data_IF_121460908026
#
_entry.id   IF_121460908026
#
_cell.length_a   1.000
_cell.length_b   1.000
_cell.length_c   1.000
_cell.angle_alpha   90.00
_cell.angle_beta   90.00
_cell.angle_gamma   90.00
#
_symmetry.space_group_name_H-M   'P 1'
#
loop_
_entity.id
_entity.type
_entity.pdbx_description
1 polymer ?
#
# COMPACT_ATOMS: atom_id res chain seq x y z
N UNK A 1 4.33 -36.65 -7.33
CA UNK A 1 4.80 -35.72 -9.17
C UNK A 1 3.65 -35.53 -9.25
N UNK A 2 2.59 -34.93 -9.13
CA UNK A 2 1.31 -34.15 -9.93
C UNK A 2 1.22 -33.20 -9.10
N UNK A 3 1.08 -31.98 -9.10
CA UNK A 3 0.34 -30.70 -8.71
C UNK A 3 -1.06 -30.74 -9.19
N UNK A 4 -2.12 -30.75 -8.44
CA UNK A 4 -3.67 -30.60 -9.51
C UNK A 4 -3.51 -28.80 -9.23
N UNK A 5 -4.27 -28.62 -10.44
CA UNK A 5 -4.42 -26.94 -10.73
C UNK A 5 -3.50 -26.22 -11.62
N UNK A 6 -4.07 -25.35 -11.66
CA UNK A 6 -3.24 -24.20 -12.15
C UNK A 6 -2.60 -23.13 -11.62
N UNK A 7 -1.38 -22.92 -11.91
CA UNK A 7 -0.57 -21.89 -11.57
C UNK A 7 0.20 -20.56 -12.71
N UNK A 8 -0.29 -19.71 -12.30
CA UNK A 8 0.06 -18.39 -13.18
C UNK A 8 1.34 -18.06 -12.45
N UNK A 9 2.58 -18.21 -13.19
CA UNK A 9 3.63 -16.91 -12.56
C UNK A 9 3.50 -15.67 -13.26
N UNK A 10 3.57 -14.34 -12.29
CA UNK A 10 3.41 -13.62 -12.47
C UNK A 10 5.00 -12.79 -12.39
N UNK A 11 5.69 -12.09 -13.67
CA UNK A 11 7.06 -11.76 -13.69
C UNK A 11 6.57 -10.14 -14.25
N UNK A 12 6.38 -9.69 -12.93
CA UNK A 12 5.95 -7.84 -12.57
C UNK A 12 7.17 -7.03 -13.03
N UNK A 13 7.01 -5.75 -13.67
CA UNK A 13 7.75 -4.95 -13.76
C UNK A 13 7.85 -4.04 -13.19
N UNK A 14 8.59 -2.83 -12.70
CA UNK A 14 8.37 -1.39 -12.19
C UNK A 14 7.43 -1.60 -10.66
N UNK A 15 7.62 -2.27 -9.80
CA UNK A 15 6.86 -2.10 -8.87
C UNK A 15 7.49 -0.94 -7.62
N UNK A 16 8.41 -0.77 -7.80
CA UNK A 16 9.09 0.66 -7.54
C UNK A 16 8.61 1.84 -7.98
N UNK A 17 7.80 1.90 -9.12
CA UNK A 17 7.42 3.06 -10.23
C UNK A 17 7.80 2.87 -11.51
N UNK A 18 6.88 3.39 -12.62
CA UNK A 18 7.62 3.23 -13.62
C UNK A 18 8.22 4.97 -14.04
N UNK A 19 9.54 5.51 -14.63
CA UNK A 19 9.87 6.67 -15.27
C UNK A 19 8.76 7.73 -15.27
N UNK A 20 8.96 8.23 -15.10
CA UNK A 20 8.39 10.11 -15.10
C UNK A 20 7.42 9.77 -16.47
N UNK A 21 5.78 9.81 -16.81
CA UNK A 21 5.40 9.64 -18.25
C UNK A 21 5.45 8.48 -18.90
N UNK A 22 5.81 7.56 -18.24
CA UNK A 22 5.00 6.25 -18.53
C UNK A 22 4.55 5.42 -17.41
N UNK A 23 3.69 4.40 -17.85
CA UNK A 23 3.01 3.39 -17.20
C UNK A 23 4.01 2.31 -16.65
N UNK A 24 3.14 1.69 -15.78
CA UNK A 24 3.79 0.24 -15.36
C UNK A 24 3.41 -0.39 -14.25
N UNK A 25 3.69 -1.68 -13.42
CA UNK A 25 3.52 -1.87 -12.43
C UNK A 25 2.17 -3.17 -12.89
N UNK A 26 1.50 -3.27 -11.78
CA UNK A 26 0.52 -4.39 -11.73
C UNK A 26 -0.80 -3.65 -12.29
N UNK A 27 -0.63 -2.36 -11.68
CA UNK A 27 -2.07 -2.15 -12.37
C UNK A 27 -1.78 -2.10 -14.12
N UNK A 28 -1.03 -1.35 -14.62
CA UNK A 28 -0.59 -1.91 -15.99
C UNK A 28 -0.87 -3.36 -16.40
N UNK A 29 -0.31 -4.08 -15.87
CA UNK A 29 -0.77 -5.82 -16.75
C UNK A 29 -2.39 -6.02 -15.77
N UNK A 30 -2.69 -5.47 -15.19
CA UNK A 30 -4.16 -5.85 -14.96
C UNK A 30 -5.23 -5.01 -16.01
N UNK A 31 -4.79 -3.55 -16.39
CA UNK A 31 -5.43 -3.42 -17.43
C UNK A 31 -5.30 -3.78 -18.97
N UNK A 32 -3.84 -4.40 -18.92
CA UNK A 32 -3.65 -5.20 -20.13
C UNK A 32 -4.31 -6.22 -20.47
N UNK A 33 -4.79 -6.44 -19.30
CA UNK A 33 -5.82 -7.89 -19.17
C UNK A 33 -5.11 -9.47 -18.75
N UNK A 34 -3.99 -9.01 -17.78
CA UNK A 34 -3.77 -10.60 -17.00
C UNK A 34 -4.12 -11.14 -16.54
N UNK A 35 -5.51 -10.75 -15.64
CA UNK A 35 -7.16 -11.56 -15.19
C UNK A 35 -8.13 -11.66 -16.00
N UNK A 36 -8.01 -11.03 -16.86
CA UNK A 36 -9.35 -11.45 -17.87
C UNK A 36 -9.27 -13.20 -18.88
N UNK A 37 -10.73 -13.80 -18.67
CA UNK A 37 -10.87 -14.60 -19.56
C UNK A 37 -9.68 -14.61 -20.70
N UNK A 38 -8.90 -13.71 -21.71
CA UNK A 38 -8.50 -13.47 -23.13
C UNK A 38 -7.08 -13.73 -22.75
N UNK A 39 -6.55 -13.78 -21.42
CA UNK A 39 -5.12 -15.03 -21.29
C UNK A 39 -5.27 -15.90 -20.39
N UNK A 40 -5.65 -16.13 -19.30
CA UNK A 40 -5.00 -16.87 -18.19
C UNK A 40 -6.66 -17.65 -17.73
N UNK A 41 -7.26 -16.39 -17.43
CA UNK A 41 -8.53 -16.14 -16.43
C UNK A 41 -8.39 -15.75 -15.28
N UNK A 42 -9.10 -14.80 -14.45
CA UNK A 42 -9.16 -14.88 -12.91
C UNK A 42 -8.71 -16.00 -11.82
N UNK A 43 -6.92 -16.00 -11.39
CA UNK A 43 -6.98 -16.67 -10.40
C UNK A 43 -7.58 -17.02 -9.08
N UNK A 44 -7.79 -18.01 -8.40
CA UNK A 44 -8.66 -17.88 -7.31
C UNK A 44 -7.93 -17.44 -5.93
N UNK A 45 -6.68 -17.36 -6.16
CA UNK A 45 -5.93 -16.61 -5.13
C UNK A 45 -4.54 -16.16 -5.68
N UNK A 46 -4.04 -15.28 -4.73
CA UNK A 46 -2.76 -14.78 -5.15
C UNK A 46 -1.65 -14.22 -4.22
N UNK A 47 -0.99 -15.17 -4.26
CA UNK A 47 0.70 -14.98 -3.41
C UNK A 47 2.13 -14.18 -3.97
N UNK A 48 2.31 -13.46 -2.53
CA UNK A 48 3.47 -12.96 -2.83
C UNK A 48 4.48 -12.17 -1.72
N UNK A 49 5.70 -12.38 -2.08
CA UNK A 49 6.30 -12.72 -0.52
C UNK A 49 7.55 -11.18 -1.14
N UNK A 50 8.34 -11.20 -0.09
CA UNK A 50 9.39 -9.46 -0.36
C UNK A 50 10.51 -10.38 1.12
N UNK A 51 11.94 -9.87 0.52
CA UNK A 51 12.73 -9.79 1.48
C UNK A 51 12.78 -8.47 2.40
N UNK A 52 12.82 -8.74 3.52
CA UNK A 52 12.92 -7.83 4.81
C UNK A 52 14.76 -8.18 5.25
N UNK A 53 15.38 -6.58 5.62
CA UNK A 53 15.98 -7.06 6.45
C UNK A 53 15.81 -6.82 7.91
N UNK A 54 14.86 -6.81 8.06
CA UNK A 54 14.51 -6.46 9.70
C UNK A 54 13.73 -7.83 10.19
N UNK A 55 14.53 -8.86 9.44
CA UNK A 55 13.69 -10.25 10.12
C UNK A 55 15.63 -11.23 9.70
N UNK A 56 16.22 -12.20 10.64
CA UNK A 56 16.56 -13.12 9.88
C UNK A 56 16.33 -13.97 9.08
N UNK A 57 17.88 -14.78 8.71
CA UNK A 57 17.26 -15.90 7.63
C UNK A 57 16.21 -17.03 8.59
N UNK A 58 15.62 -17.91 8.14
CA UNK A 58 15.06 -18.48 8.36
C UNK A 58 13.62 -18.23 9.33
N UNK A 59 13.09 -16.64 9.65
CA UNK A 59 11.90 -16.20 9.63
C UNK A 59 11.28 -15.94 8.54
N UNK A 60 10.27 -15.47 9.00
CA UNK A 60 9.03 -15.25 7.98
C UNK A 60 7.92 -14.54 9.10
N UNK A 61 7.63 -13.35 7.89
CA UNK A 61 6.72 -12.15 8.47
C UNK A 61 5.05 -12.01 8.01
N UNK A 62 4.11 -12.16 8.07
CA UNK A 62 3.11 -11.74 8.14
C UNK A 62 1.63 -11.83 8.91
N UNK A 63 0.92 -10.78 8.74
CA UNK A 63 -0.05 -10.28 9.40
C UNK A 63 -1.71 -10.92 8.64
N UNK A 64 -2.38 -10.80 8.94
CA UNK A 64 -4.02 -10.70 8.60
C UNK A 64 -4.66 -9.62 8.77
N UNK A 65 -5.32 -8.91 7.42
CA UNK A 65 -5.45 -7.95 7.18
C UNK A 65 -4.86 -6.89 6.56
N UNK A 66 -4.71 -5.76 6.70
CA UNK A 66 -3.66 -4.71 6.67
C UNK A 66 -2.19 -4.64 7.22
N UNK A 67 -1.49 -4.92 6.18
CA UNK A 67 -0.30 -4.77 6.30
C UNK A 67 1.28 -4.05 5.76
N UNK A 68 0.72 -3.55 4.58
CA UNK A 68 1.17 -2.53 4.04
C UNK A 68 0.10 -1.40 3.72
N UNK A 69 0.99 -0.22 4.14
CA UNK A 69 0.09 1.33 4.24
C UNK A 69 -0.22 1.68 2.33
N UNK A 70 -1.64 2.11 2.20
CA UNK A 70 -1.02 2.96 0.90
C UNK A 70 -0.15 4.20 0.64
N UNK A 71 0.12 4.83 -0.47
CA UNK A 71 0.72 5.78 -0.65
C UNK A 71 0.15 6.23 -1.37
N UNK A 72 -0.28 7.42 -1.71
CA UNK A 72 -0.93 8.68 -2.11
C UNK A 72 -0.42 10.34 -1.83
N UNK A 73 0.03 10.23 -3.32
CA UNK A 73 0.32 11.56 -3.74
C UNK A 73 -0.41 12.67 -3.82
N UNK A 74 -0.74 13.65 -3.44
CA UNK A 74 -1.02 14.95 -4.28
C UNK A 74 -0.31 16.03 -4.04
N UNK A 75 -1.07 17.22 -4.78
CA UNK A 75 -0.85 18.46 -5.23
C UNK A 75 -1.92 19.16 -5.03
N UNK A 76 -1.51 20.44 -4.57
CA UNK A 76 -2.66 21.76 -4.20
C UNK A 76 -1.67 23.11 -4.36
N UNK A 77 -2.92 23.51 -6.24
CA UNK A 77 -2.40 25.08 -6.85
C UNK A 77 -3.60 25.78 -5.92
N UNK A 78 -2.95 26.86 -5.42
CA UNK A 78 -3.60 28.26 -4.59
C UNK A 78 -3.17 29.45 -5.44
N UNK A 79 -4.67 29.56 -5.88
CA UNK A 79 -4.46 30.88 -7.02
C UNK A 79 -4.08 32.16 -5.79
N UNK A 80 -3.25 32.73 -6.44
CA UNK A 80 -3.16 34.33 -5.89
C UNK A 80 -3.31 35.61 -6.80
N UNK A 81 -3.09 36.89 -6.33
CA UNK A 81 -3.39 38.04 -7.06
C UNK A 81 -1.97 38.96 -6.66
N UNK A 82 -0.92 38.36 -7.39
CA UNK A 82 0.16 39.33 -7.31
C UNK A 82 0.57 40.92 -6.86
N UNK A 83 0.94 41.17 -6.13
CA UNK A 83 0.52 42.81 -5.51
C UNK A 83 2.24 43.29 -4.72
N UNK A 84 1.77 44.57 -4.99
CA UNK A 84 3.65 44.92 -3.91
C UNK A 84 2.80 44.41 -2.34
N UNK A 85 4.10 44.30 -1.69
CA UNK A 85 4.04 43.58 0.00
C UNK A 85 3.69 44.53 1.14
N UNK A 86 3.41 45.98 0.03
CA UNK A 86 3.28 47.33 0.93
C UNK A 86 2.11 47.77 1.05
N UNK A 87 0.99 47.04 0.11
CA UNK A 87 0.08 47.36 -0.65
C UNK A 87 -0.91 45.81 -0.56
N UNK A 88 -0.93 44.86 0.48
CA UNK A 88 -1.53 43.11 0.62
C UNK A 88 -3.40 43.56 -0.10
N UNK A 89 -4.08 44.79 0.37
CA UNK A 89 -5.36 44.76 0.28
C UNK A 89 -5.50 44.99 -1.70
N UNK A 90 -4.32 45.20 -2.35
CA UNK A 90 -4.28 45.02 -3.71
C UNK A 90 -3.98 43.98 -4.41
N UNK A 91 -3.96 42.78 -3.82
CA UNK A 91 -4.17 41.57 -4.30
C UNK A 91 -4.45 40.45 -3.30
N UNK A 92 -4.32 39.24 -3.23
CA UNK A 92 -4.78 38.24 -2.70
C UNK A 92 -3.26 37.33 -2.23
N UNK A 93 -2.83 37.23 -1.01
CA UNK A 93 -1.93 36.73 -0.90
C UNK A 93 -1.80 34.80 -0.37
N UNK A 94 -1.48 34.27 -1.92
CA UNK A 94 -1.62 32.59 -1.62
C UNK A 94 -0.55 31.93 -0.94
N UNK A 95 0.33 32.47 -0.09
CA UNK A 95 1.01 31.94 1.06
C UNK A 95 0.64 31.91 2.06
N UNK A 96 -0.10 33.06 2.87
CA UNK A 96 -0.87 33.17 3.74
C UNK A 96 -2.12 31.96 3.38
N UNK A 97 -2.54 32.09 2.61
CA UNK A 97 -3.87 30.69 1.83
C UNK A 97 -3.38 29.48 2.31
N UNK A 98 -2.85 29.14 1.42
CA UNK A 98 -1.79 28.13 1.38
C UNK A 98 -1.09 27.65 2.74
N UNK A 99 -0.98 28.68 3.87
CA UNK A 99 -0.27 28.27 5.15
C UNK A 99 -1.44 27.82 6.18
N UNK A 100 -2.50 28.47 6.09
CA UNK A 100 -4.05 28.03 6.64
C UNK A 100 -4.43 26.66 6.18
N UNK A 101 -3.96 26.48 4.89
CA UNK A 101 -4.43 25.26 4.35
C UNK A 101 -3.68 23.73 4.99
N UNK A 102 -2.42 24.51 5.07
CA UNK A 102 -1.12 23.05 5.97
C UNK A 102 -1.96 23.12 7.37
N UNK A 103 -2.00 23.76 8.30
CA UNK A 103 -2.68 23.88 9.13
C UNK A 103 -3.78 23.15 9.10
N UNK A 104 -4.74 23.55 8.40
CA UNK A 104 -6.20 22.98 8.48
C UNK A 104 -5.89 21.32 8.24
N UNK A 105 -5.17 20.85 7.36
CA UNK A 105 -4.89 19.50 6.69
C UNK A 105 -4.39 18.77 8.02
N UNK A 106 -4.16 19.36 9.08
CA UNK A 106 -3.28 18.76 10.19
C UNK A 106 -4.62 18.37 11.51
N UNK A 107 -5.81 18.71 10.99
CA UNK A 107 -7.39 18.36 11.86
C UNK A 107 -7.82 17.51 11.18
N UNK A 108 -7.40 17.34 10.20
CA UNK A 108 -7.98 15.39 9.38
C UNK A 108 -7.31 14.47 10.25
N UNK A 109 -6.13 14.49 10.94
CA UNK A 109 -5.41 13.00 11.39
C UNK A 109 -5.89 13.47 12.60
N UNK A 110 -5.82 14.70 13.39
CA UNK A 110 -5.97 14.85 14.60
C UNK A 110 -7.77 14.92 14.99
N UNK A 111 -8.66 15.20 14.49
CA UNK A 111 -9.96 15.70 14.68
C UNK A 111 -10.83 15.29 13.73
N UNK A 112 -10.75 14.60 12.88
CA UNK A 112 -12.01 14.31 11.91
C UNK A 112 -11.77 12.34 11.68
N UNK A 113 -10.45 11.98 12.13
CA UNK A 113 -10.49 10.43 11.94
C UNK A 113 -10.27 9.34 13.51
N UNK A 114 -10.66 8.63 13.73
CA UNK A 114 -10.32 7.36 14.63
C UNK A 114 -8.72 7.12 14.44
N UNK A 115 -8.05 7.74 14.78
CA UNK A 115 -6.43 7.53 14.85
C UNK A 115 -6.02 6.13 15.82
N UNK A 116 -7.21 5.80 17.01
CA UNK A 116 -6.75 4.38 17.78
C UNK A 116 -7.14 3.10 17.22
N UNK A 117 -8.07 3.45 15.99
CA UNK A 117 -8.76 2.19 15.36
C UNK A 117 -7.26 2.36 14.00
N UNK A 118 -7.29 3.11 13.40
CA UNK A 118 -6.15 2.81 12.14
C UNK A 118 -5.21 3.59 12.11
N UNK A 119 -3.80 3.58 12.05
CA UNK A 119 -2.61 5.09 11.66
C UNK A 119 -2.67 5.59 10.10
N UNK A 120 -2.88 6.70 10.02
CA UNK A 120 -3.17 7.56 9.17
C UNK A 120 -2.42 8.57 9.00
N UNK A 121 -1.63 9.14 8.38
CA UNK A 121 -0.33 10.48 7.99
C UNK A 121 -1.27 11.28 6.66
N UNK A 122 -0.99 12.53 6.92
CA UNK A 122 -1.04 13.24 5.67
C UNK A 122 0.12 14.38 5.97
N UNK A 123 1.11 14.68 4.69
CA UNK A 123 2.05 15.16 5.15
C UNK A 123 2.31 16.35 3.93
N UNK A 124 2.73 17.58 4.16
CA UNK A 124 2.80 18.50 3.14
C UNK A 124 4.50 18.70 3.20
N UNK A 125 5.11 18.11 2.20
CA UNK A 125 6.91 17.63 1.59
C UNK A 125 7.11 18.94 1.14
N UNK A 126 6.23 19.50 0.62
CA UNK A 126 6.76 20.71 0.06
C UNK A 126 6.18 21.81 0.05
N UNK A 127 6.16 22.91 -0.30
CA UNK A 127 5.57 24.15 -0.06
C UNK A 127 6.28 25.35 -1.08
N UNK A 128 6.00 25.94 -2.50
CA UNK A 128 6.64 26.71 -2.53
C UNK A 128 5.85 27.89 -3.46
N UNK A 129 6.14 28.91 -3.36
CA UNK A 129 5.45 30.35 -3.03
C UNK A 129 6.37 31.57 -3.26
N UNK A 130 6.55 32.15 -4.37
CA UNK A 130 7.08 33.32 -4.60
C UNK A 130 8.42 33.57 -4.89
N UNK A 131 8.98 34.72 -5.01
CA UNK A 131 10.47 34.73 -5.21
C UNK A 131 11.88 36.09 -5.10
N UNK A 132 11.06 37.06 -4.44
CA UNK A 132 11.13 38.39 -3.66
C UNK A 132 10.56 38.46 -2.65
N UNK A 133 11.35 38.99 -1.32
CA UNK A 133 11.04 39.16 -0.04
C UNK A 133 9.51 40.37 -0.29
N UNK A 134 9.82 41.30 -1.33
CA UNK A 134 8.54 42.93 -1.22
C UNK A 134 7.58 42.30 -2.04
N UNK A 135 7.37 41.25 -2.29
CA UNK A 135 6.33 40.88 -3.75
C UNK A 135 5.35 39.59 -3.13
N UNK A 136 4.16 39.90 -2.82
CA UNK A 136 3.32 38.79 -2.68
C UNK A 136 3.03 38.52 -4.04
N UNK A 137 2.85 36.41 -4.06
CA UNK A 137 2.73 36.08 -5.69
C UNK A 137 1.54 35.90 -5.78
N UNK A 138 1.58 35.52 -7.15
CA UNK A 138 0.28 34.96 -8.00
C UNK A 138 -0.43 33.28 -7.50
N UNK A 139 0.82 32.90 -6.92
CA UNK A 139 0.38 31.05 -6.93
C UNK A 139 1.15 30.97 -5.42
N UNK A 140 0.75 29.75 -4.97
CA UNK A 140 1.22 28.78 -4.20
C UNK A 140 0.77 27.62 -4.55
N UNK A 141 2.25 26.39 -4.53
CA UNK A 141 1.86 25.00 -4.60
C UNK A 141 2.41 24.43 -3.29
N UNK A 142 1.67 23.47 -3.28
CA UNK A 142 2.24 22.27 -2.36
C UNK A 142 2.19 20.98 -2.67
N UNK A 143 3.01 20.09 -2.62
CA UNK A 143 3.13 18.27 -2.82
C UNK A 143 2.82 18.03 -1.17
N UNK A 144 2.17 17.17 -1.18
CA UNK A 144 2.08 15.91 0.05
C UNK A 144 2.00 14.36 -0.32
N UNK A 145 1.72 13.63 0.71
CA UNK A 145 1.71 12.43 0.92
C UNK A 145 0.66 11.82 1.85
N UNK A 146 0.13 10.56 1.15
CA UNK A 146 -0.78 10.23 2.41
C UNK A 146 -0.61 8.71 2.74
N UNK A 147 -0.48 8.23 4.07
CA UNK A 147 -0.55 6.73 4.18
C UNK A 147 -1.62 6.35 4.85
N UNK A 148 -2.58 5.43 4.84
CA UNK A 148 -3.49 4.87 5.39
C UNK A 148 -3.49 3.18 5.48
N UNK A 149 -3.99 2.76 6.11
CA UNK A 149 -4.28 0.94 6.72
C UNK A 149 -5.82 0.75 6.04
N UNK A 150 -6.56 1.79 5.81
CA UNK A 150 -7.99 1.23 5.78
C UNK A 150 -8.23 1.96 4.24
N UNK A 151 -9.02 0.92 3.49
CA UNK A 151 -9.08 1.63 2.24
C UNK A 151 -10.30 2.89 2.04
N UNK A 152 -10.98 2.56 3.38
CA UNK A 152 -12.49 3.46 3.01
C UNK A 152 -11.78 4.46 3.98
N UNK A 153 -11.13 4.80 4.96
CA UNK A 153 -10.41 5.63 5.29
C UNK A 153 -9.65 6.71 4.36
N UNK A 154 -9.02 6.00 3.91
CA UNK A 154 -7.83 6.43 2.78
C UNK A 154 -8.95 7.47 1.69
N UNK A 155 -10.07 7.20 1.60
CA UNK A 155 -11.10 8.05 0.50
C UNK A 155 -11.32 9.08 1.15
N UNK A 156 -12.06 9.17 2.69
CA UNK A 156 -12.60 10.12 3.68
C UNK A 156 -11.13 10.89 3.79
N UNK A 157 -9.84 11.00 3.75
CA UNK A 157 -8.63 11.20 3.76
C UNK A 157 -8.31 12.15 2.84
N UNK A 158 -8.74 11.88 1.63
CA UNK A 158 -8.73 12.28 0.47
C UNK A 158 -9.62 13.45 0.00
N UNK A 159 -10.94 13.12 -0.06
CA UNK A 159 -12.09 13.95 0.00
C UNK A 159 -12.23 15.22 1.30
N UNK A 160 -11.71 14.94 2.58
CA UNK A 160 -11.31 16.11 3.56
C UNK A 160 -10.21 17.02 3.45
N UNK A 161 -8.88 16.41 2.22
CA UNK A 161 -8.08 17.31 2.23
C UNK A 161 -8.88 18.58 1.17
N UNK A 162 -9.21 17.79 -0.13
CA UNK A 162 -10.06 18.40 -0.85
C UNK A 162 -10.71 19.68 -0.32
N UNK A 163 -11.78 19.24 0.03
CA UNK A 163 -12.66 20.03 1.00
C UNK A 163 -12.39 21.09 1.40
N UNK A 164 -11.24 21.00 2.37
CA UNK A 164 -10.45 22.05 3.07
C UNK A 164 -9.29 22.97 2.50
N UNK A 165 -9.01 22.81 1.79
CA UNK A 165 -8.44 23.60 0.38
C UNK A 165 -8.88 24.14 -0.13
N UNK A 166 -10.59 23.61 -0.57
CA UNK A 166 -11.34 24.21 -1.95
C UNK A 166 -12.10 25.40 -0.50
N UNK A 167 -12.49 24.77 0.63
CA UNK A 167 -13.20 26.21 1.17
C UNK A 167 -12.54 27.06 1.66
N UNK A 168 -11.24 27.03 2.09
CA UNK A 168 -10.56 27.69 2.63
C UNK A 168 -9.65 28.71 1.83
N UNK A 169 -9.52 28.61 0.55
CA UNK A 169 -9.53 29.35 -0.43
C UNK A 169 -10.63 30.29 -0.60
N UNK A 170 -12.01 29.46 -0.78
CA UNK A 170 -13.20 30.29 -0.94
C UNK A 170 -13.06 31.10 0.07
N UNK A 171 -12.73 31.06 1.68
CA UNK A 171 -13.23 31.95 2.50
C UNK A 171 -12.03 32.95 2.41
N UNK A 172 -10.88 32.92 1.62
CA UNK A 172 -10.02 33.77 1.40
C UNK A 172 -10.61 34.71 0.10
N UNK A 173 -11.22 34.64 -0.66
CA UNK A 173 -11.81 34.79 -1.92
C UNK A 173 -10.88 34.77 -3.42
N UNK A 174 -10.66 33.63 -2.97
CA UNK A 174 -9.72 32.79 -4.55
C UNK A 174 -10.55 31.30 -4.57
N UNK A 175 -9.39 30.42 -4.94
CA UNK A 175 -9.28 28.84 -5.83
C UNK A 175 -8.01 28.14 -5.20
N UNK A 176 -8.59 27.27 -4.63
CA UNK A 176 -7.63 25.90 -4.90
C UNK A 176 -7.68 24.61 -5.65
N UNK A 177 -7.01 24.53 -6.26
CA UNK A 177 -7.24 23.12 -7.02
C UNK A 177 -6.34 22.17 -6.41
N UNK A 178 -7.61 20.92 -5.83
CA UNK A 178 -6.26 20.27 -5.64
C UNK A 178 -6.97 18.61 -6.52
N UNK A 179 -5.08 18.21 -6.91
CA UNK A 179 -5.51 16.95 -7.65
C UNK A 179 -4.59 15.97 -6.50
N UNK A 180 -5.21 14.60 -6.72
CA UNK A 180 -4.60 13.47 -6.41
C UNK A 180 -3.67 13.15 -7.78
N UNK A 181 -2.29 12.73 -7.42
CA UNK A 181 -1.30 12.37 -8.32
C UNK A 181 -1.55 10.80 -8.70
N UNK A 182 -1.79 10.11 -9.94
CA UNK A 182 -1.07 9.12 -10.52
C UNK A 182 -0.01 8.26 -9.86
N UNK A 183 0.16 6.72 -9.73
CA UNK A 183 1.01 6.44 -9.40
C UNK A 183 0.91 5.97 -7.70
N UNK A 184 -0.18 6.46 -6.98
CA UNK A 184 -0.10 6.06 -5.99
C UNK A 184 -0.52 4.29 -6.21
N UNK A 185 -0.24 4.00 -4.34
CA UNK A 185 -0.30 2.39 -4.35
C UNK A 185 -1.95 2.13 -3.22
N UNK A 186 -2.52 0.99 -3.53
CA UNK A 186 -3.23 0.74 -2.72
C UNK A 186 -3.05 0.08 -1.11
N UNK A 187 -3.83 -0.23 -0.23
CA UNK A 187 -3.59 -0.70 1.67
C UNK A 187 -3.50 -1.92 1.05
N UNK A 188 -2.15 -2.61 1.18
CA UNK A 188 -2.04 -4.23 1.11
C UNK A 188 -2.58 -5.04 2.17
N UNK A 189 -3.68 -5.79 2.24
CA UNK A 189 -4.74 -6.16 3.08
C UNK A 189 -4.15 -7.35 2.30
N UNK A 190 -4.05 -8.81 3.37
CA UNK A 190 -3.86 -9.79 3.49
C UNK A 190 -5.45 -10.73 3.59
N UNK A 191 -6.08 -11.70 2.78
CA UNK A 191 -6.47 -12.40 2.90
C UNK A 191 -7.16 -12.90 4.44
N UNK A 192 -8.02 -12.61 5.24
CA UNK A 192 -7.90 -13.56 6.44
C UNK A 192 -8.11 -14.55 6.37
N UNK A 193 -8.59 -15.26 6.01
CA UNK A 193 -8.95 -16.66 5.56
C UNK A 193 -8.04 -17.09 4.88
N UNK A 194 -7.96 -16.78 3.80
CA UNK A 194 -6.26 -17.08 3.09
C UNK A 194 -5.41 -17.30 4.16
N UNK A 195 -4.99 -16.00 4.91
CA UNK A 195 -4.32 -15.87 5.74
C UNK A 195 -3.60 -17.13 6.97
N UNK A 196 -5.18 -17.64 7.30
CA UNK A 196 -5.43 -18.51 8.62
C UNK A 196 -4.83 -20.00 7.67
N UNK A 197 -5.56 -20.35 6.75
CA UNK A 197 -5.53 -21.36 6.12
C UNK A 197 -3.77 -21.69 5.57
N UNK A 198 -3.11 -20.54 5.02
CA UNK A 198 -1.35 -20.85 4.91
C UNK A 198 -0.95 -20.93 5.80
N UNK A 199 -1.03 -19.64 7.15
CA UNK A 199 -0.40 -19.83 7.89
C UNK A 199 0.50 -21.45 8.45
N UNK A 200 -0.25 -22.46 8.59
CA UNK A 200 0.55 -23.53 9.23
C UNK A 200 1.13 -24.50 7.94
N UNK A 201 0.93 -23.85 6.56
CA UNK A 201 1.97 -24.41 6.00
C UNK A 201 3.40 -23.76 5.69
N UNK A 202 3.21 -22.59 5.92
CA UNK A 202 4.26 -21.50 6.01
C UNK A 202 5.17 -22.01 8.04
N UNK A 203 4.57 -21.93 8.84
CA UNK A 203 4.92 -22.78 9.79
C UNK A 203 5.49 -24.19 9.87
N UNK A 204 5.26 -25.39 9.02
CA UNK A 204 6.09 -25.88 8.25
C UNK A 204 6.99 -26.02 8.07
N UNK A 205 7.59 -25.09 7.54
CA UNK A 205 8.83 -24.98 6.59
C UNK A 205 10.29 -23.96 7.63
N UNK A 206 9.47 -23.53 8.21
CA UNK A 206 10.37 -22.70 9.21
C UNK A 206 10.12 -22.62 11.29
N UNK A 207 9.05 -23.53 11.15
CA UNK A 207 8.77 -23.47 12.60
C UNK A 207 7.59 -22.42 12.71
N UNK A 208 6.74 -22.90 13.89
CA UNK A 208 5.63 -22.08 14.61
C UNK A 208 6.36 -20.75 14.92
N UNK A 209 7.27 -20.91 15.78
CA UNK A 209 8.27 -19.31 16.28
C UNK A 209 8.79 -18.75 15.58
N UNK A 210 8.76 -19.25 14.31
CA UNK A 210 9.69 -18.14 13.36
C UNK A 210 8.85 -17.91 12.53
N UNK A 211 7.41 -18.19 12.45
CA UNK A 211 6.28 -17.20 11.33
C UNK A 211 5.57 -16.27 12.24
N UNK A 212 6.40 -14.71 12.14
CA UNK A 212 6.56 -13.36 12.97
C UNK A 212 4.84 -12.81 12.48
N UNK A 213 3.83 -12.30 13.63
CA UNK A 213 3.09 -11.44 13.18
C UNK A 213 3.38 -9.85 13.30
N UNK A 214 3.81 -9.17 12.19
CA UNK A 214 4.28 -8.06 11.75
C UNK A 214 3.50 -7.04 12.01
N UNK A 215 4.20 -6.15 12.48
CA UNK A 215 2.91 -4.69 12.59
C UNK A 215 2.98 -3.81 12.07
N UNK A 216 2.13 -3.18 11.76
CA UNK A 216 1.58 -1.83 10.14
C UNK A 216 2.78 -1.92 9.84
N UNK A 217 2.96 -1.95 8.37
CA UNK A 217 4.41 -1.04 8.03
C UNK A 217 4.04 -0.19 6.95
N UNK A 218 4.77 1.09 7.17
CA UNK A 218 4.44 2.40 6.27
C UNK A 218 4.82 2.29 4.61
N UNK A 219 5.10 1.26 4.55
CA UNK A 219 5.68 1.05 3.13
C UNK A 219 4.87 0.83 2.27
N UNK A 220 4.53 0.97 1.48
CA UNK A 220 3.41 0.71 0.13
C UNK A 220 4.19 -0.43 -1.02
N UNK A 221 3.21 -0.93 -1.67
CA UNK A 221 3.32 -2.57 -2.59
C UNK A 221 2.34 -2.31 -3.67
N UNK A 222 2.76 -2.56 -4.89
CA UNK A 222 1.48 -2.51 -5.75
C UNK A 222 1.36 -3.91 -5.99
N UNK A 223 1.54 -4.95 -5.22
CA UNK A 223 1.09 -6.09 -5.08
C UNK A 223 -0.16 -6.00 -4.38
N UNK A 224 -0.48 -4.78 -4.00
CA UNK A 224 -2.39 -4.54 -3.34
C UNK A 224 -3.28 -4.32 -4.67
N UNK A 225 -3.01 -4.12 -5.59
CA UNK A 225 -3.56 -4.39 -6.72
C UNK A 225 -4.25 -5.71 -7.23
N UNK A 226 -3.21 -6.58 -7.48
CA UNK A 226 -3.49 -7.89 -7.26
C UNK A 226 -4.66 -8.43 -6.19
N UNK A 227 -4.13 -7.83 -5.06
CA UNK A 227 -5.06 -8.99 -3.90
C UNK A 227 -6.09 -7.59 -3.72
N UNK A 228 -6.59 -6.77 -4.31
CA UNK A 228 -7.67 -5.98 -4.60
C UNK A 228 -9.14 -6.75 -5.64
N UNK A 229 -8.28 -7.74 -6.28
CA UNK A 229 -9.02 -8.27 -7.54
C UNK A 229 -9.40 -10.17 -6.30
N UNK A 230 -8.79 -10.28 -5.86
CA UNK A 230 -8.82 -11.78 -5.71
C UNK A 230 -8.24 -11.86 -4.26
N UNK A 231 -8.44 -12.97 -3.43
CA UNK A 231 -7.66 -13.04 -2.25
C UNK A 231 -6.33 -12.93 -2.19
N UNK A 232 -6.14 -12.35 -1.63
CA UNK A 232 -3.93 -12.21 -1.81
C UNK A 232 -4.03 -12.48 -0.33
N UNK A 233 -1.77 -13.07 -0.07
CA UNK A 233 -2.00 -13.29 0.44
C UNK A 233 -0.02 -12.71 0.63
N UNK A 234 0.53 -12.15 0.98
CA UNK A 234 1.65 -11.07 1.24
C UNK A 234 2.64 -11.49 2.18
N UNK A 235 3.75 -11.84 2.54
CA UNK A 235 4.94 -12.09 3.46
C UNK A 235 6.32 -11.97 3.22
N UNK A 236 6.76 -11.43 4.22
CA UNK A 236 8.10 -11.44 4.26
C UNK A 236 8.82 -12.02 4.66
N UNK A 237 10.28 -12.21 4.18
CA UNK A 237 10.94 -13.23 3.87
C UNK A 237 12.90 -12.82 4.79
N UNK A 238 12.68 -13.03 6.27
CA UNK A 238 14.04 -12.50 6.65
C UNK A 238 15.52 -12.77 5.91
N UNK A 239 16.29 -11.58 5.74
CA UNK A 239 17.41 -12.04 4.47
C UNK A 239 18.66 -11.51 5.58
N UNK A 240 18.89 -10.95 7.07
CA UNK A 240 19.67 -10.79 8.08
C UNK A 240 20.54 -12.00 8.10
N UNK A 241 21.69 -12.18 8.18
CA UNK A 241 22.79 -13.14 8.46
C UNK A 241 22.11 -13.60 9.87
N UNK A 242 22.07 -14.73 10.33
CA UNK A 242 21.74 -15.49 11.30
C UNK A 242 22.28 -14.78 12.89
N UNK A 243 23.79 -14.15 12.59
CA UNK A 243 24.39 -13.70 13.46
C UNK A 243 24.84 -12.20 13.76
N UNK A 244 23.66 -11.16 12.69
CA UNK A 244 23.69 -10.34 12.58
C UNK A 244 22.23 -9.56 13.37
N UNK A 245 22.41 -8.31 14.09
CA UNK A 245 20.81 -7.98 14.86
C UNK A 245 20.06 -7.03 13.33
N UNK A 246 19.08 -8.34 12.86
CA UNK A 246 18.25 -7.26 12.30
C UNK A 246 17.50 -6.21 12.75
N UNK A 247 17.32 -5.49 13.71
CA UNK A 247 17.10 -4.18 14.07
C UNK A 247 17.63 -3.25 13.71
N UNK A 248 19.64 -3.47 13.58
CA UNK A 248 20.27 -2.44 13.30
C UNK A 248 20.73 -2.92 11.35
N UNK A 249 20.49 -3.83 11.27
CA UNK A 249 20.51 -4.17 9.87
C UNK A 249 20.42 -2.76 8.81
N UNK A 250 21.39 -2.47 7.60
CA UNK A 250 20.81 -2.08 6.62
C UNK A 250 19.00 -1.73 6.07
N UNK A 251 18.45 -1.11 6.22
CA UNK A 251 17.24 -1.26 5.41
C UNK A 251 17.68 -1.63 3.66
N UNK A 252 16.50 -2.07 3.29
CA UNK A 252 16.09 -1.92 1.58
C UNK A 252 15.86 -0.64 1.09
N UNK A 253 16.34 -0.20 0.16
CA UNK A 253 17.37 0.61 -0.35
C UNK A 253 18.13 1.59 0.14
N UNK A 254 18.19 1.04 1.03
CA UNK A 254 20.21 1.25 1.72
C UNK A 254 21.13 0.88 0.65
N UNK A 255 22.53 1.43 0.53
CA UNK A 255 23.33 1.24 -0.36
C UNK A 255 24.14 0.38 0.31
N UNK A 256 23.50 -0.13 1.86
CA UNK A 256 24.55 -1.11 2.43
C UNK A 256 23.49 -2.57 2.80
N UNK A 257 22.42 -2.44 1.99
CA UNK A 257 21.52 -3.48 2.13
C UNK A 257 22.15 -4.19 1.88
N UNK A 258 22.10 -5.70 2.45
CA UNK A 258 22.45 -7.41 2.10
C UNK A 258 21.66 -8.22 1.88
N UNK A 259 21.68 -9.05 1.00
CA UNK A 259 20.94 -10.45 0.87
C UNK A 259 21.76 -11.34 2.03
N UNK A 260 21.94 -12.07 2.58
CA UNK A 260 21.90 -13.33 3.17
C UNK A 260 21.07 -14.91 1.82
N UNK A 261 21.61 -15.07 0.93
CA UNK A 261 21.77 -15.80 0.12
C UNK A 261 20.61 -17.28 0.64
N UNK A 262 20.86 -17.95 1.97
CA UNK A 262 19.93 -18.78 1.99
C UNK A 262 18.73 -18.62 2.55
N UNK A 263 18.18 -17.01 2.33
CA UNK A 263 16.93 -16.85 2.58
C UNK A 263 16.46 -17.57 0.87
N UNK A 264 17.09 -17.13 -0.01
CA UNK A 264 16.40 -18.19 -1.21
C UNK A 264 15.88 -19.00 -1.28
N UNK A 265 16.34 -20.51 -0.54
CA UNK A 265 16.02 -21.52 0.02
C UNK A 265 15.02 -21.49 0.61
N UNK A 266 14.36 -20.55 1.51
CA UNK A 266 13.51 -20.62 2.56
C UNK A 266 12.45 -19.52 1.99
N UNK A 267 12.89 -18.59 1.38
CA UNK A 267 11.58 -17.92 0.46
C UNK A 267 10.75 -18.55 -0.48
N UNK A 268 11.42 -19.83 -1.41
CA UNK A 268 10.96 -20.72 -2.19
C UNK A 268 10.59 -21.65 -1.34
N UNK A 269 10.62 -22.39 -0.73
CA UNK A 269 10.27 -23.70 0.23
C UNK A 269 9.11 -22.81 0.97
N UNK A 270 8.89 -21.77 1.23
CA UNK A 270 7.52 -21.12 1.85
C UNK A 270 6.62 -20.94 0.89
N UNK A 271 7.11 -20.05 -0.12
CA UNK A 271 5.90 -19.87 -0.76
C UNK A 271 5.50 -21.18 -2.25
N UNK A 272 6.58 -22.26 -1.94
CA UNK A 272 5.70 -23.68 -2.56
C UNK A 272 5.00 -24.28 -1.56
N UNK A 273 5.57 -24.20 0.03
CA UNK A 273 4.30 -24.47 0.94
C UNK A 273 3.00 -24.35 1.02
N UNK A 274 3.30 -22.72 0.91
CA UNK A 274 1.95 -22.09 0.33
C UNK A 274 0.74 -22.42 -0.34
N UNK A 275 1.40 -22.74 -1.67
CA UNK A 275 0.92 -23.41 -2.83
C UNK A 275 0.51 -24.79 -2.60
N UNK A 276 0.66 -25.51 -1.81
CA UNK A 276 0.59 -27.08 -1.56
C UNK A 276 -0.69 -26.79 -0.35
N UNK A 277 -0.56 -25.97 0.74
CA UNK A 277 -1.30 -26.04 1.34
C UNK A 277 -2.93 -25.32 1.13
N UNK A 278 -2.63 -23.97 0.08
CA UNK A 278 -4.02 -23.46 -0.58
C UNK A 278 -4.46 -24.88 -1.25
N UNK A 279 -3.59 -25.72 -1.88
CA UNK A 279 -4.57 -26.81 -2.92
C UNK A 279 -5.49 -27.75 -1.88
N UNK A 280 -4.08 -28.22 -1.03
CA UNK A 280 -5.11 -29.30 0.18
C UNK A 280 -6.01 -28.90 0.90
N UNK A 281 -6.02 -27.54 1.24
CA UNK A 281 -7.57 -26.62 1.93
C UNK A 281 -8.91 -26.91 0.66
N UNK A 282 -8.85 -26.70 -0.27
CA UNK A 282 -9.41 -26.33 -1.55
C UNK A 282 -10.10 -27.65 -1.88
N UNK A 283 -9.23 -28.51 -2.00
CA UNK A 283 -9.53 -30.35 -1.80
C UNK A 283 -10.39 -30.61 -0.34
N UNK A 284 -10.27 -30.67 0.65
CA UNK A 284 -11.28 -30.08 1.75
C UNK A 284 -12.84 -29.70 1.78
N UNK A 285 -12.74 -28.64 1.04
CA UNK A 285 -13.73 -27.58 0.90
C UNK A 285 -14.60 -28.41 0.11
N UNK A 286 -14.12 -28.94 -1.29
CA UNK A 286 -14.93 -29.82 -1.93
C UNK A 286 -15.52 -30.70 -1.97
N UNK A 287 -15.07 -31.67 -0.85
CA UNK A 287 -15.38 -33.04 -0.45
C UNK A 287 -16.56 -33.08 0.58
N UNK A 288 -16.93 -32.18 1.04
CA UNK A 288 -18.01 -31.83 1.89
C UNK A 288 -19.17 -31.99 1.55
N UNK A 289 -20.20 -32.08 0.10
CA UNK A 289 -21.19 -32.28 -0.05
C UNK A 289 -21.10 -33.34 -0.95
N UNK A 290 -21.12 -34.57 -0.45
CA UNK A 290 -21.76 -35.96 -0.66
C UNK A 290 -21.97 -36.83 0.24
N UNK A 291 -23.01 -36.56 1.48
CA UNK A 291 -23.91 -37.21 2.38
C UNK A 291 -24.84 -36.74 2.90
N UNK A 292 -25.79 -36.40 2.29
CA UNK A 292 -27.13 -36.82 2.93
C UNK A 292 -28.15 -37.57 2.07
N UNK A 293 -28.44 -38.85 1.62
CA UNK A 293 -29.12 -39.40 3.00
C UNK A 293 -30.64 -39.07 2.97
N UNK A 294 -30.97 -40.39 1.37
CA UNK A 294 -32.48 -40.41 2.04
C UNK A 294 -32.41 -41.92 1.05
N UNK A 295 -32.90 -42.76 2.31
CA UNK A 295 -33.01 -44.30 2.40
C UNK A 295 -34.94 -43.94 2.72
N UNK A 296 -35.76 -44.30 1.36
CA UNK A 296 -36.85 -45.22 2.01
C UNK A 296 -37.73 -44.70 2.88
N UNK A 297 -39.47 -44.25 2.14
CA UNK A 297 -40.29 -44.97 2.89
C UNK A 297 -41.95 -44.64 2.31
N UNK A 298 -42.33 -45.80 1.37
CA UNK A 298 -43.24 -46.06 1.23
C UNK A 298 -43.46 -46.93 0.18
#
# INVERSE_FOLDING_TARGET
>A
ESLRGRFLFIFQPAEEGPPEGEEGGAQLMLAEGLFSEHYYGKPDAVLGMHVTSRLNVGFLGLRSGPMLASEDTFSIHVSGKQTHGSRPWDGIDPIVVGSEIVLSLQHIVSREIDITATPTIVTVGQFKSGIRQNIIPDSAEMLGTIRSFDPALREKVIAAIERRATNIAEAAGTTAEFKLRPGGYAVTVNHPELTAQLRPALESVVGKQRVITMPLITGAEDFSFYAREVPGLFFLVGVTPPDQDAATAASNHSPLFYVDEDALAVGMRSMLAAVHGYLDGAAGANSGDSSDGFEGGK
#
